data_IF_330337917862
#
_entry.id   IF_330337917862
#
_cell.length_a   1.000
_cell.length_b   1.000
_cell.length_c   1.000
_cell.angle_alpha   90.00
_cell.angle_beta   90.00
_cell.angle_gamma   90.00
#
_symmetry.space_group_name_H-M   'P 1'
#
loop_
_entity.id
_entity.type
_entity.pdbx_description
1 polymer ?
#
# COMPACT_ATOMS: atom_id res chain seq x y z
N UNK A 1 -4.94 -14.02 -7.55
CA UNK A 1 -4.99 -13.80 -6.61
C UNK A 1 -4.81 -12.32 -6.01
N UNK A 2 -6.08 -11.92 -5.19
CA UNK A 2 -6.31 -10.79 -5.01
C UNK A 2 -5.47 -9.79 -4.27
N UNK A 3 -5.46 -8.72 -3.85
CA UNK A 3 -4.15 -8.14 -2.84
C UNK A 3 -4.78 -8.36 -1.55
N UNK A 4 -5.69 -8.68 -1.34
CA UNK A 4 -6.21 -8.79 0.23
C UNK A 4 -5.87 -10.50 0.52
N UNK A 5 -5.74 -11.36 -0.71
CA UNK A 5 -5.14 -12.51 0.14
C UNK A 5 -3.93 -12.99 -0.34
N UNK A 6 -3.18 -12.00 -0.74
CA UNK A 6 -1.88 -11.70 -0.47
C UNK A 6 -1.43 -11.11 1.10
N UNK A 7 -1.77 -10.17 1.43
CA UNK A 7 -2.06 -9.44 2.56
C UNK A 7 -2.29 -10.89 3.44
N UNK A 8 -3.13 -11.24 3.77
CA UNK A 8 -3.42 -12.48 4.68
C UNK A 8 -2.22 -13.48 4.34
N UNK A 9 -1.37 -14.01 3.41
CA UNK A 9 -0.48 -15.03 3.44
C UNK A 9 0.74 -14.23 3.83
N UNK A 10 1.28 -13.26 3.53
CA UNK A 10 2.20 -12.43 4.17
C UNK A 10 1.94 -11.68 5.55
N UNK A 11 0.61 -11.55 6.11
CA UNK A 11 0.46 -11.24 7.68
C UNK A 11 -0.51 -12.31 8.12
N UNK A 12 -0.48 -13.06 8.60
CA UNK A 12 -1.50 -14.17 9.17
C UNK A 12 -2.26 -13.26 9.99
N UNK A 13 -3.88 -13.23 9.64
CA UNK A 13 -4.66 -12.94 10.91
C UNK A 13 -4.82 -13.36 12.27
N UNK A 14 -4.21 -14.39 12.39
CA UNK A 14 -4.07 -14.62 13.92
C UNK A 14 -3.06 -13.84 14.76
N UNK A 15 -2.43 -13.14 14.26
CA UNK A 15 -1.69 -12.59 14.92
C UNK A 15 -1.76 -10.23 14.63
N UNK A 16 -1.69 -9.79 15.75
CA UNK A 16 -1.72 -8.69 16.09
C UNK A 16 -1.10 -7.59 15.29
N UNK A 17 -0.59 -7.75 13.72
CA UNK A 17 0.58 -7.08 13.26
C UNK A 17 0.18 -5.89 13.15
N UNK A 18 -0.96 -5.87 13.31
CA UNK A 18 -1.19 -4.19 13.05
C UNK A 18 -2.26 -3.19 14.45
N UNK A 19 -2.01 -4.03 15.20
CA UNK A 19 -2.58 -2.94 16.55
C UNK A 19 -1.45 -2.17 17.45
N UNK A 20 -2.51 -1.42 17.73
CA UNK A 20 -1.60 0.29 17.81
C UNK A 20 -1.35 1.21 16.30
N UNK A 21 -1.42 0.54 15.31
CA UNK A 21 -0.87 1.50 14.24
C UNK A 21 -2.32 2.00 13.54
N UNK A 22 -2.03 3.13 12.70
CA UNK A 22 -2.66 3.82 11.74
C UNK A 22 -2.39 3.16 10.60
N UNK A 23 -3.26 2.43 10.16
CA UNK A 23 -3.54 1.68 8.48
C UNK A 23 -4.16 2.55 7.75
N UNK A 24 -3.75 3.44 6.48
CA UNK A 24 -3.99 3.44 5.73
C UNK A 24 -4.08 2.20 4.32
N UNK A 25 -5.48 2.19 3.49
CA UNK A 25 -5.61 1.17 2.51
C UNK A 25 -6.37 1.16 1.56
N UNK A 26 -6.30 0.91 0.40
CA UNK A 26 -7.08 1.25 -0.86
C UNK A 26 -8.50 0.26 -0.80
N UNK A 27 -9.24 0.93 -1.85
CA UNK A 27 -10.66 0.47 -1.62
C UNK A 27 -10.42 -1.24 -2.25
N UNK A 28 -9.44 -1.84 -2.56
CA UNK A 28 -8.97 -3.34 -2.35
C UNK A 28 -9.21 -4.31 -1.40
N UNK A 29 -8.74 -3.55 0.13
CA UNK A 29 -8.46 -4.11 1.15
C UNK A 29 -9.79 -3.57 1.82
N UNK A 30 -11.18 -3.47 1.04
CA UNK A 30 -12.29 -3.06 2.53
C UNK A 30 -12.75 -4.09 3.73
N UNK A 31 -12.51 -5.43 3.40
CA UNK A 31 -12.42 -6.86 4.72
C UNK A 31 -11.56 -6.26 5.88
N UNK A 32 -10.22 -5.80 5.34
CA UNK A 32 -9.40 -5.72 6.48
C UNK A 32 -9.64 -5.13 7.64
N UNK A 33 -10.66 -4.07 8.06
CA UNK A 33 -11.12 -3.55 9.57
C UNK A 33 -11.98 -4.89 10.03
N UNK A 34 -12.58 -5.96 9.41
CA UNK A 34 -12.85 -7.16 9.88
C UNK A 34 -12.09 -7.99 10.48
N UNK A 35 -10.82 -7.90 9.47
CA UNK A 35 -10.01 -9.47 9.74
C UNK A 35 -8.55 -8.96 10.95
N UNK A 36 -8.13 -7.60 10.79
CA UNK A 36 -7.16 -7.18 11.80
C UNK A 36 -7.40 -6.24 12.64
N UNK A 37 -6.86 -6.31 14.04
CA UNK A 37 -6.77 -5.20 15.02
C UNK A 37 -5.71 -4.22 14.61
N UNK A 38 -6.51 -2.66 14.94
CA UNK A 38 -5.80 -1.51 14.42
C UNK A 38 -6.32 -0.46 15.66
N UNK A 39 -5.40 0.44 15.64
CA UNK A 39 -6.02 1.85 16.30
C UNK A 39 -6.80 2.71 15.42
N UNK A 40 -6.47 2.88 14.28
CA UNK A 40 -7.34 3.51 13.38
C UNK A 40 -7.07 3.56 12.19
N UNK A 41 -7.83 3.54 11.48
CA UNK A 41 -8.20 2.60 9.75
C UNK A 41 -8.71 3.88 8.92
N UNK A 42 -8.25 4.26 7.37
CA UNK A 42 -8.72 5.03 6.94
C UNK A 42 -8.78 4.11 5.36
N UNK A 43 -9.91 3.98 4.98
CA UNK A 43 -10.55 3.18 3.94
C UNK A 43 -11.44 4.42 2.69
N UNK A 44 -11.25 4.04 1.50
CA UNK A 44 -11.98 5.15 0.62
C UNK A 44 -13.08 4.24 0.96
N UNK A 45 -14.27 4.88 1.13
CA UNK A 45 -16.08 4.65 0.98
C UNK A 45 -16.44 4.58 -0.41
N UNK A 46 -16.51 3.59 -0.34
CA UNK A 46 -16.97 3.30 -1.94
C UNK A 46 -18.48 3.87 -2.23
N UNK A 47 -18.64 4.17 -3.67
CA UNK A 47 -19.92 3.65 -3.66
C UNK A 47 -21.01 3.49 -3.54
N UNK A 48 -22.30 3.63 -2.87
CA UNK A 48 -23.65 2.47 -3.20
C UNK A 48 -24.05 2.22 -4.54
N UNK A 49 -23.92 1.12 -4.39
CA UNK A 49 -24.84 0.89 -5.60
C UNK A 49 -26.34 1.18 -5.87
N UNK A 50 -26.36 2.28 -6.94
CA UNK A 50 -27.39 2.73 -7.47
C UNK A 50 -27.55 4.21 -6.85
N UNK A 51 -26.53 4.31 -5.91
CA UNK A 51 -26.47 5.41 -5.27
C UNK A 51 -25.08 7.08 -5.76
N UNK A 52 -25.46 8.16 -4.80
CA UNK A 52 -24.15 8.38 -4.88
C UNK A 52 -23.32 9.26 -3.75
N UNK A 53 -21.97 9.60 -3.63
CA UNK A 53 -21.17 9.60 -2.54
C UNK A 53 -21.79 10.89 -2.56
N UNK A 54 -22.00 11.18 -0.84
CA UNK A 54 -22.56 12.29 -0.27
C UNK A 54 -21.47 13.45 -0.43
N UNK A 55 -21.06 14.50 -0.37
CA UNK A 55 -20.05 15.24 -0.23
C UNK A 55 -18.80 15.42 0.50
N UNK A 56 -19.26 15.00 1.95
CA UNK A 56 -19.01 14.64 2.81
C UNK A 56 -17.66 13.36 2.23
N UNK A 57 -18.58 12.26 2.13
CA UNK A 57 -17.59 10.98 1.61
C UNK A 57 -16.60 11.51 0.51
N UNK A 58 -17.57 12.11 -0.58
CA UNK A 58 -16.27 12.78 -1.72
C UNK A 58 -15.25 13.68 -1.24
N UNK A 59 -15.52 14.81 -0.27
CA UNK A 59 -13.94 15.25 0.45
C UNK A 59 -12.95 14.69 0.86
N UNK A 60 -13.40 13.49 2.33
CA UNK A 60 -12.80 12.55 2.82
C UNK A 60 -12.18 11.89 1.71
N UNK A 61 -12.57 11.13 0.83
CA UNK A 61 -11.80 10.13 -0.09
C UNK A 61 -11.07 11.33 -0.41
N UNK A 62 -11.21 12.49 -0.82
CA UNK A 62 -10.44 13.58 -2.26
C UNK A 62 -9.20 14.25 -1.10
N UNK A 63 -9.20 14.17 0.42
CA UNK A 63 -8.17 14.36 1.28
C UNK A 63 -7.33 13.05 1.51
N UNK A 64 -7.97 11.47 1.40
CA UNK A 64 -6.92 10.56 1.44
C UNK A 64 -6.19 9.98 0.14
N UNK A 65 -6.65 10.86 -1.31
CA UNK A 65 -6.34 10.76 -2.50
C UNK A 65 -4.99 11.71 -2.40
N UNK A 66 -5.14 12.90 -1.96
CA UNK A 66 -3.91 13.80 -2.01
C UNK A 66 -2.66 13.01 -1.08
N UNK A 67 -2.97 12.48 -0.01
CA UNK A 67 -1.75 11.47 0.83
C UNK A 67 -1.42 10.55 -0.47
N UNK A 68 -2.32 9.76 -0.73
CA UNK A 68 -1.56 8.92 -1.69
C UNK A 68 -1.12 9.11 -2.77
N UNK A 69 -1.07 10.06 -2.82
CA UNK A 69 -0.24 10.70 -4.67
C UNK A 69 0.99 10.99 -4.04
N UNK A 70 1.88 11.27 -2.62
CA UNK A 70 2.57 11.25 -2.46
C UNK A 70 3.54 10.16 -2.48
N UNK A 71 2.53 8.83 -1.13
CA UNK A 71 3.45 7.75 -1.39
C UNK A 71 3.70 7.28 -2.84
N UNK A 72 2.49 7.04 -3.92
CA UNK A 72 2.72 6.56 -4.97
C UNK A 72 4.11 7.31 -6.04
N UNK A 73 3.97 8.56 -5.65
CA UNK A 73 5.69 9.63 -6.19
C UNK A 73 6.51 9.05 -5.38
N UNK A 74 6.60 8.20 -4.15
CA UNK A 74 7.40 7.87 -3.51
C UNK A 74 7.77 6.62 -3.85
N UNK A 75 6.96 5.41 -3.96
CA UNK A 75 7.14 4.20 -4.05
C UNK A 75 7.43 4.18 -5.95
N UNK A 76 7.01 4.66 -7.02
CA UNK A 76 6.93 4.93 -8.28
C UNK A 76 8.96 5.67 -8.35
N UNK A 77 9.66 6.24 -7.14
CA UNK A 77 10.72 6.51 -7.22
C UNK A 77 11.42 5.27 -7.21
N UNK A 78 11.15 4.27 -6.95
CA UNK A 78 12.08 2.60 -7.30
C UNK A 78 12.09 2.55 -8.60
N UNK A 79 11.46 2.89 -9.83
CA UNK A 79 11.85 2.73 -11.12
C UNK A 79 12.58 3.33 -11.89
N UNK A 80 13.65 4.43 -10.58
CA UNK A 80 15.04 4.89 -11.15
C UNK A 80 15.84 4.12 -11.65
N UNK A 81 16.14 3.01 -10.78
CA UNK A 81 16.91 1.79 -11.21
C UNK A 81 16.31 1.21 -11.91
N UNK A 82 17.10 0.78 -12.93
CA UNK A 82 17.02 -0.02 -14.14
C UNK A 82 16.58 -2.09 -13.87
N UNK A 83 17.20 -2.36 -12.76
CA UNK A 83 16.96 -3.21 -11.98
C UNK A 83 15.99 -3.65 -11.78
N UNK A 84 15.10 -2.92 -11.36
CA UNK A 84 13.71 -2.75 -11.09
C UNK A 84 12.30 -2.66 -12.20
N UNK A 85 13.21 -1.81 -13.11
CA UNK A 85 12.02 -0.91 -14.13
C UNK A 85 12.29 -1.75 -15.41
N UNK A 86 12.94 -2.54 -15.68
CA UNK A 86 13.46 -2.97 -17.09
C UNK A 86 12.66 -4.57 -16.72
N UNK A 87 12.45 -5.55 -17.51
CA UNK A 87 11.92 -7.25 -17.82
C UNK A 87 13.17 -7.71 -16.83
N UNK A 88 12.42 -7.99 -15.83
CA UNK A 88 13.73 -9.09 -14.89
C UNK A 88 14.19 -10.11 -15.68
N UNK A 89 15.56 -10.43 -15.65
CA UNK A 89 16.31 -11.34 -16.11
C UNK A 89 16.97 -12.44 -15.59
N UNK A 90 16.97 -11.92 -14.11
CA UNK A 90 18.04 -12.72 -13.11
C UNK A 90 16.77 -13.57 -12.84
N UNK A 91 17.24 -14.91 -12.45
CA UNK A 91 16.67 -16.45 -12.00
C UNK A 91 16.92 -16.66 -11.16
N UNK A 92 18.36 -15.63 -10.17
CA UNK A 92 18.39 -15.73 -8.45
C UNK A 92 16.78 -14.95 -8.06
N UNK A 93 16.08 -14.93 -7.69
CA UNK A 93 15.15 -14.08 -6.84
C UNK A 93 15.52 -13.29 -5.43
N UNK A 94 16.28 -14.59 -4.82
CA UNK A 94 17.16 -14.30 -3.73
C UNK A 94 17.91 -12.94 -3.48
N UNK A 95 18.76 -13.37 -5.20
CA UNK A 95 19.52 -11.59 -5.18
C UNK A 95 18.49 -10.80 -5.76
N UNK A 96 17.58 -10.75 -6.06
CA UNK A 96 16.83 -9.62 -6.63
C UNK A 96 16.22 -9.22 -5.23
N UNK A 97 15.98 -9.77 -4.70
CA UNK A 97 14.94 -9.67 -3.72
C UNK A 97 16.22 -8.38 -2.48
N UNK A 98 17.59 -9.13 -2.41
CA UNK A 98 18.47 -7.80 -1.98
C UNK A 98 18.85 -6.99 -2.49
N UNK A 99 18.71 -7.18 -3.60
CA UNK A 99 18.96 -5.64 -4.88
C UNK A 99 18.00 -4.39 -4.45
N UNK A 100 16.63 -5.25 -4.40
CA UNK A 100 15.15 -4.36 -4.45
C UNK A 100 15.21 -3.65 -3.08
N UNK A 101 15.96 -4.10 -1.58
CA UNK A 101 15.85 -3.84 -0.46
C UNK A 101 16.66 -2.82 -0.28
N UNK A 102 17.93 -2.92 -0.98
CA UNK A 102 18.80 -1.77 -1.73
C UNK A 102 18.52 -0.69 -2.32
N UNK A 103 17.71 -0.98 -3.14
CA UNK A 103 17.47 0.27 -4.30
C UNK A 103 15.95 1.24 -2.96
N UNK A 104 15.06 0.62 -2.10
CA UNK A 104 14.66 0.81 -1.17
C UNK A 104 15.55 1.60 -0.33
N UNK A 105 16.46 1.51 -0.15
CA UNK A 105 17.07 2.25 1.16
C UNK A 105 17.79 3.40 0.75
N UNK A 106 18.33 3.16 -0.55
CA UNK A 106 18.91 4.50 -1.35
C UNK A 106 17.79 5.56 -1.66
N UNK A 107 16.67 5.35 -1.92
CA UNK A 107 15.33 6.02 -2.72
C UNK A 107 14.69 6.26 -0.73
N UNK A 108 14.64 5.46 -0.09
CA UNK A 108 14.15 6.45 0.84
C UNK A 108 15.37 7.43 1.75
N UNK A 109 16.58 6.87 1.49
CA UNK A 109 17.58 8.20 1.88
C UNK A 109 17.30 9.52 1.27
N UNK A 110 17.10 9.40 0.23
CA UNK A 110 17.01 10.51 -1.32
C UNK A 110 15.73 11.47 -0.85
N UNK A 111 14.77 10.65 -0.60
CA UNK A 111 13.28 10.96 0.12
C UNK A 111 13.94 11.76 1.37
N UNK A 112 14.41 11.68 2.68
CA UNK A 112 14.17 12.37 3.45
C UNK A 112 15.44 13.09 3.69
N UNK A 113 16.24 13.60 3.03
CA UNK A 113 17.39 14.68 2.99
C UNK A 113 16.93 15.40 1.77
#
# INVERSE_FOLDING_TARGET
MHDFTLLKQDFPPDKQWFNGLTVRLDSGFQDFGKTYAYEKLFLPTKKPRGGKLTKNNKFRNLQQARKRVVVEHSIGGLKRYRILSDRLRMHNLEQFDVALEVCAGLWNFCLTH
#
